data_IF_106991569501
#
_entry.id   IF_106991569501
#
_cell.length_a   1.000
_cell.length_b   1.000
_cell.length_c   1.000
_cell.angle_alpha   90.00
_cell.angle_beta   90.00
_cell.angle_gamma   90.00
#
_symmetry.space_group_name_H-M   'P 1'
#
loop_
_entity.id
_entity.type
_entity.pdbx_description
1 polymer ?
#
# COMPACT_ATOMS: atom_id res chain seq x y z
N UNK A 1 -13.36 23.71 -22.79
CA UNK A 1 -12.01 22.93 -23.16
C UNK A 1 -11.38 23.88 -21.62
N UNK A 2 -11.39 22.74 -20.89
CA UNK A 2 -10.15 22.32 -20.23
C UNK A 2 -8.97 21.98 -20.09
N UNK A 3 -8.22 23.33 -19.89
CA UNK A 3 -6.71 22.64 -19.84
C UNK A 3 -6.32 21.67 -18.75
N UNK A 4 -6.36 20.80 -18.98
CA UNK A 4 -5.37 20.50 -18.18
C UNK A 4 -4.50 19.97 -18.45
N UNK A 5 -3.23 20.86 -17.86
CA UNK A 5 -1.90 20.78 -17.80
C UNK A 5 -1.02 20.95 -16.38
N UNK A 6 -1.16 20.06 -15.81
CA UNK A 6 -0.31 19.98 -14.54
C UNK A 6 1.07 19.95 -14.92
N UNK A 7 2.13 21.43 -14.76
CA UNK A 7 3.11 21.28 -15.06
C UNK A 7 4.30 21.02 -13.50
N UNK A 8 5.03 19.98 -13.71
CA UNK A 8 5.52 20.02 -12.20
C UNK A 8 6.82 19.92 -12.90
N UNK A 9 8.27 20.61 -12.24
CA UNK A 9 9.50 21.01 -12.67
C UNK A 9 10.25 20.60 -11.66
N UNK A 10 11.55 19.71 -12.20
CA UNK A 10 12.73 19.52 -11.30
C UNK A 10 13.76 20.64 -11.87
N UNK A 11 15.35 20.73 -11.41
CA UNK A 11 16.11 21.25 -11.33
C UNK A 11 16.44 20.82 -13.20
N UNK A 12 16.49 20.02 -13.67
CA UNK A 12 16.49 19.31 -14.65
C UNK A 12 15.63 18.68 -15.93
N UNK A 13 14.67 18.21 -15.60
CA UNK A 13 13.19 18.13 -16.21
C UNK A 13 11.97 18.45 -15.74
N UNK A 14 10.96 18.86 -16.64
CA UNK A 14 10.01 19.29 -16.95
C UNK A 14 8.73 18.32 -17.23
N UNK A 15 7.47 18.13 -16.44
CA UNK A 15 6.91 17.10 -16.04
C UNK A 15 5.44 17.49 -16.70
N UNK A 16 5.12 17.23 -17.58
CA UNK A 16 3.93 17.59 -18.65
C UNK A 16 2.02 16.62 -18.51
N UNK A 17 1.81 16.39 -17.33
CA UNK A 17 0.27 15.48 -18.07
C UNK A 17 -0.46 15.64 -18.61
N UNK A 18 -1.55 14.83 -19.41
CA UNK A 18 -2.40 15.18 -20.35
C UNK A 18 -3.07 14.02 -20.37
N UNK A 19 -4.60 14.01 -20.94
CA UNK A 19 -5.57 13.28 -21.65
C UNK A 19 -4.59 11.61 -22.52
N UNK A 20 -3.43 12.30 -22.80
CA UNK A 20 -2.21 11.02 -23.80
C UNK A 20 -1.14 10.67 -22.67
N UNK A 21 -1.41 10.97 -21.50
CA UNK A 21 -0.52 10.64 -20.25
C UNK A 21 0.88 11.49 -20.23
N UNK A 22 1.50 11.25 -19.31
CA UNK A 22 2.77 11.50 -18.98
C UNK A 22 3.85 11.56 -19.70
N UNK A 23 4.45 13.28 -20.12
CA UNK A 23 5.90 13.49 -20.88
C UNK A 23 6.71 13.65 -19.69
N UNK A 24 8.07 13.38 -20.03
CA UNK A 24 9.01 13.81 -19.58
C UNK A 24 9.81 14.99 -20.70
N UNK A 25 10.39 16.38 -19.99
CA UNK A 25 11.11 17.00 -20.72
C UNK A 25 12.44 17.23 -20.49
N UNK A 26 13.07 16.98 -21.03
CA UNK A 26 14.35 17.43 -20.35
C UNK A 26 14.96 18.92 -20.73
N UNK A 27 15.07 19.64 -19.63
CA UNK A 27 15.27 21.39 -20.34
C UNK A 27 16.36 21.75 -20.65
N UNK A 28 17.44 20.93 -20.44
CA UNK A 28 18.42 21.88 -20.90
C UNK A 28 18.97 21.14 -22.41
N UNK A 29 18.24 20.03 -22.67
CA UNK A 29 18.44 19.63 -24.47
C UNK A 29 17.17 19.38 -25.00
N UNK A 30 16.09 19.69 -24.39
CA UNK A 30 15.18 20.09 -25.26
C UNK A 30 14.25 18.28 -25.53
N UNK A 31 14.84 17.47 -25.25
CA UNK A 31 14.32 15.76 -25.52
C UNK A 31 14.01 15.51 -24.65
N UNK A 32 12.40 14.89 -25.31
CA UNK A 32 11.08 14.27 -24.67
C UNK A 32 11.07 13.03 -24.48
N UNK A 33 10.77 12.20 -23.39
CA UNK A 33 10.32 11.04 -23.44
C UNK A 33 9.08 10.49 -22.49
N UNK A 34 8.64 10.09 -23.28
CA UNK A 34 7.13 9.66 -22.80
C UNK A 34 7.16 8.25 -21.41
N UNK A 35 6.36 8.86 -20.77
CA UNK A 35 6.78 8.00 -19.13
C UNK A 35 5.50 7.19 -19.01
N UNK A 36 4.64 7.48 -19.55
CA UNK A 36 2.94 6.59 -19.14
C UNK A 36 2.03 7.43 -20.75
N UNK A 37 0.97 6.21 -20.67
CA UNK A 37 0.02 5.88 -22.04
C UNK A 37 -1.30 6.41 -21.46
N UNK A 38 -1.59 6.66 -20.21
CA UNK A 38 -2.96 6.78 -19.62
C UNK A 38 -3.41 8.28 -19.35
N UNK A 39 -4.74 8.18 -19.06
CA UNK A 39 -4.80 9.45 -18.80
C UNK A 39 -4.39 10.21 -17.41
N UNK A 40 -3.44 11.21 -17.37
CA UNK A 40 -2.97 11.41 -15.90
C UNK A 40 -3.91 12.92 -15.79
N UNK A 41 -4.15 12.41 -14.20
CA UNK A 41 -5.47 13.76 -13.42
C UNK A 41 -4.53 14.40 -12.69
N UNK A 42 -3.48 13.87 -11.91
CA UNK A 42 -2.85 14.86 -10.66
C UNK A 42 -0.85 14.42 -10.72
N UNK A 43 -0.41 15.50 -10.47
CA UNK A 43 0.66 15.07 -10.67
C UNK A 43 1.50 15.80 -9.15
N UNK A 44 2.65 15.28 -8.39
CA UNK A 44 2.71 15.52 -7.30
C UNK A 44 4.28 14.77 -6.61
N UNK A 45 5.31 15.85 -6.07
CA UNK A 45 6.48 15.35 -5.73
C UNK A 45 6.22 15.48 -4.24
N UNK A 46 6.76 14.08 -3.93
CA UNK A 46 6.67 13.06 -2.50
C UNK A 46 8.29 13.88 -2.08
N UNK A 47 9.59 14.11 -3.12
CA UNK A 47 10.44 14.59 -2.68
C UNK A 47 11.27 14.37 -4.55
N UNK A 48 12.89 15.11 -3.88
CA UNK A 48 13.29 15.34 -5.68
C UNK A 48 13.68 14.28 -6.54
N UNK A 49 13.27 13.02 -5.55
CA UNK A 49 13.41 11.90 -6.64
C UNK A 49 12.31 11.26 -6.70
N UNK A 50 11.21 10.99 -6.07
CA UNK A 50 9.79 10.60 -6.30
C UNK A 50 8.48 11.47 -6.69
N UNK A 51 8.27 11.02 -7.70
CA UNK A 51 7.05 11.83 -8.29
C UNK A 51 5.78 10.59 -7.98
N UNK A 52 4.54 11.43 -7.42
CA UNK A 52 3.31 10.16 -7.66
C UNK A 52 2.27 11.06 -8.67
N UNK A 53 1.82 9.84 -9.37
CA UNK A 53 0.93 10.24 -10.82
C UNK A 53 -0.34 9.88 -10.70
N UNK A 54 -1.43 10.60 -10.32
CA UNK A 54 -2.90 10.16 -10.70
C UNK A 54 -3.24 10.14 -11.57
N UNK A 55 -3.74 8.59 -12.31
CA UNK A 55 -4.48 8.12 -13.19
C UNK A 55 -5.44 7.85 -13.39
N UNK A 56 -6.29 7.75 -14.69
CA UNK A 56 -7.60 6.88 -14.44
C UNK A 56 -7.16 5.31 -14.26
N UNK A 57 -6.35 4.57 -14.47
CA UNK A 57 -6.07 3.49 -14.08
C UNK A 57 -5.07 3.43 -12.80
N UNK A 58 -5.10 4.13 -12.17
CA UNK A 58 -4.31 3.53 -10.59
C UNK A 58 -3.08 5.09 -10.41
N UNK A 59 -2.66 4.58 -9.54
CA UNK A 59 -1.70 5.17 -8.79
C UNK A 59 -0.69 5.27 -9.41
N UNK A 60 0.51 5.52 -9.75
CA UNK A 60 2.13 5.63 -10.29
C UNK A 60 2.72 6.46 -9.33
N UNK A 61 4.18 5.38 -8.84
CA UNK A 61 5.25 5.88 -8.19
C UNK A 61 6.67 5.85 -8.65
N UNK A 62 6.95 7.34 -9.28
CA UNK A 62 7.97 6.78 -10.00
C UNK A 62 9.31 7.28 -9.19
N UNK A 63 10.14 6.16 -9.49
CA UNK A 63 11.55 6.97 -9.11
C UNK A 63 12.58 7.42 -9.86
N UNK A 64 12.87 8.52 -9.85
CA UNK A 64 13.50 9.23 -10.68
C UNK A 64 14.84 8.98 -10.79
N UNK A 65 15.60 8.38 -9.58
CA UNK A 65 17.19 8.11 -9.83
C UNK A 65 17.27 6.48 -10.55
N UNK A 66 16.52 5.58 -10.43
CA UNK A 66 16.50 4.36 -11.22
C UNK A 66 15.50 4.51 -12.23
N UNK A 67 14.83 4.84 -12.96
CA UNK A 67 13.16 4.71 -13.70
C UNK A 67 12.59 4.01 -13.61
N UNK A 68 12.71 3.75 -12.11
CA UNK A 68 11.60 2.46 -11.68
C UNK A 68 10.13 2.83 -11.19
N UNK A 69 9.35 2.58 -12.04
CA UNK A 69 7.81 2.88 -11.89
C UNK A 69 7.13 1.76 -11.18
N UNK A 70 6.31 1.82 -10.11
CA UNK A 70 5.61 1.05 -8.95
C UNK A 70 4.33 1.83 -9.65
N UNK A 71 3.46 0.75 -9.95
CA UNK A 71 1.77 0.81 -10.38
C UNK A 71 1.19 0.63 -9.26
N UNK A 72 -0.22 0.59 -8.93
CA UNK A 72 -0.83 0.44 -7.50
C UNK A 72 -2.44 0.88 -7.88
N UNK A 73 -3.08 0.00 -7.97
CA UNK A 73 -4.56 -0.31 -8.01
C UNK A 73 -5.28 -1.01 -6.94
N UNK A 74 -6.48 -1.16 -7.00
CA UNK A 74 -7.34 -1.86 -6.21
C UNK A 74 -7.32 -3.59 -6.57
N UNK A 75 -6.64 -3.94 -5.34
CA UNK A 75 -6.55 -5.46 -5.66
C UNK A 75 -8.41 -5.89 -5.56
N UNK A 76 -8.46 -7.45 -6.44
CA UNK A 76 -9.70 -8.08 -6.72
C UNK A 76 -9.96 -8.46 -5.33
N UNK A 77 -9.13 -8.45 -4.23
CA UNK A 77 -9.72 -9.13 -2.58
C UNK A 77 -9.90 -8.14 -1.97
N UNK A 78 -10.57 -7.83 -1.30
CA UNK A 78 -11.21 -6.87 0.02
C UNK A 78 -10.24 -6.66 0.71
N UNK A 79 -8.53 -5.85 0.12
CA UNK A 79 -7.69 -4.96 0.80
C UNK A 79 -8.23 -3.56 1.79
N UNK A 80 -8.44 -4.20 3.17
CA UNK A 80 -8.39 -2.81 3.91
C UNK A 80 -7.26 -1.10 3.30
N UNK A 81 -6.03 -1.40 3.42
CA UNK A 81 -5.11 -1.04 3.15
C UNK A 81 -4.81 -0.52 1.59
N UNK A 82 -5.21 -1.19 1.02
CA UNK A 82 -5.22 -1.02 -0.73
C UNK A 82 -6.25 0.33 -0.82
N UNK A 83 -6.22 0.85 -2.04
CA UNK A 83 -6.08 1.89 -2.68
C UNK A 83 -8.01 1.68 -3.07
N UNK A 84 -8.67 2.54 -2.59
CA UNK A 84 -10.14 2.42 -2.98
C UNK A 84 -10.54 2.34 -4.16
N UNK A 85 -10.16 3.47 -4.85
CA UNK A 85 -10.37 3.45 -6.20
C UNK A 85 -9.09 3.57 -7.52
N UNK A 86 -9.45 3.34 -8.73
CA UNK A 86 -8.40 3.10 -9.54
C UNK A 86 -8.21 4.93 -10.19
N UNK A 87 -9.23 5.19 -10.08
CA UNK A 87 -9.10 6.51 -10.78
C UNK A 87 -8.91 7.75 -10.02
N UNK A 88 -7.45 7.85 -10.24
CA UNK A 88 -7.07 8.95 -9.46
C UNK A 88 -7.30 10.72 -9.39
N UNK A 89 -7.66 11.32 -8.73
CA UNK A 89 -8.07 12.55 -9.61
C UNK A 89 -7.18 13.90 -8.81
N UNK A 90 -6.58 13.60 -7.51
CA UNK A 90 -5.80 14.61 -6.76
C UNK A 90 -4.80 13.90 -5.82
N UNK A 91 -3.86 14.61 -5.84
CA UNK A 91 -2.52 14.50 -5.00
C UNK A 91 -2.18 15.71 -3.86
N UNK A 92 -1.85 15.34 -2.97
CA UNK A 92 -1.44 16.62 -1.77
C UNK A 92 -0.62 15.61 -0.98
N UNK A 93 1.03 16.40 -0.95
CA UNK A 93 1.92 15.85 0.19
C UNK A 93 1.05 17.03 1.23
N UNK A 94 1.39 16.26 2.52
CA UNK A 94 1.33 17.39 3.43
C UNK A 94 2.94 17.93 4.45
N UNK A 95 2.98 18.71 5.38
CA UNK A 95 3.93 18.89 5.90
C UNK A 95 4.32 17.84 6.47
N UNK A 96 4.15 17.04 6.70
CA UNK A 96 4.63 15.64 7.25
C UNK A 96 5.45 14.62 6.68
N UNK A 97 5.00 15.15 5.27
CA UNK A 97 5.28 13.98 4.13
C UNK A 97 4.62 12.67 3.95
N UNK A 98 3.49 13.12 4.69
CA UNK A 98 2.12 11.96 4.15
C UNK A 98 1.95 12.49 2.74
N UNK A 99 0.90 11.12 2.05
CA UNK A 99 0.22 11.62 0.84
C UNK A 99 -0.84 11.48 0.70
N UNK A 100 -1.62 12.77 0.70
CA UNK A 100 -3.40 12.11 0.04
C UNK A 100 -3.80 12.13 -1.02
N UNK A 101 -4.47 10.91 -1.29
CA UNK A 101 -5.05 10.56 -2.65
C UNK A 101 -6.43 10.81 -2.90
N UNK A 102 -6.85 11.69 -3.52
CA UNK A 102 -8.38 11.88 -4.22
C UNK A 102 -8.64 10.74 -4.79
N UNK A 103 -9.79 10.05 -4.33
CA UNK A 103 -9.88 9.56 -5.72
C UNK A 103 -11.74 9.40 -6.34
N UNK A 104 -12.08 9.29 -7.43
CA UNK A 104 -13.06 9.90 -7.92
C UNK A 104 -14.65 9.26 -7.37
N UNK A 105 -14.57 8.20 -6.81
CA UNK A 105 -15.39 6.93 -6.53
C UNK A 105 -15.58 6.58 -4.59
N UNK A 106 -13.81 6.77 -4.58
CA UNK A 106 -13.43 5.47 -3.49
C UNK A 106 -12.95 6.96 -2.16
N UNK A 107 -13.72 8.36 -2.41
CA UNK A 107 -13.31 8.96 -1.39
C UNK A 107 -11.72 9.44 -1.57
N UNK A 108 -10.98 9.42 0.00
CA UNK A 108 -9.70 9.74 0.29
C UNK A 108 -9.37 8.68 1.06
N UNK A 109 -7.83 8.27 0.28
CA UNK A 109 -6.71 7.75 1.10
C UNK A 109 -5.31 8.50 1.71
N UNK A 110 -4.80 8.07 2.64
CA UNK A 110 -3.85 8.35 3.21
C UNK A 110 -2.79 7.51 3.44
N UNK A 111 -1.70 7.76 2.71
CA UNK A 111 -0.58 7.14 2.97
C UNK A 111 0.22 7.88 3.73
N UNK A 112 0.98 7.60 4.96
CA UNK A 112 1.65 8.09 6.24
C UNK A 112 3.12 8.10 5.37
N UNK A 113 4.18 9.18 5.67
CA UNK A 113 5.16 9.18 5.30
C UNK A 113 6.12 7.55 5.96
N UNK A 114 5.91 7.92 7.11
CA UNK A 114 6.35 6.60 8.04
C UNK A 114 5.48 5.56 8.33
N UNK A 115 5.95 3.97 7.67
CA UNK A 115 5.16 3.28 8.01
C UNK A 115 5.55 3.19 9.86
N UNK A 116 4.10 2.91 9.98
CA UNK A 116 4.04 2.88 11.64
C UNK A 116 4.74 1.81 11.67
N UNK A 117 5.51 1.63 12.80
CA UNK A 117 6.59 0.59 13.68
C UNK A 117 5.74 -0.91 14.09
N UNK A 118 4.37 -0.71 13.31
CA UNK A 118 3.23 -1.85 13.69
C UNK A 118 3.14 -2.63 12.31
N UNK A 119 3.42 -3.77 11.86
CA UNK A 119 3.35 -4.85 11.13
C UNK A 119 1.96 -5.57 11.23
N UNK A 120 0.86 -5.52 10.47
CA UNK A 120 -0.24 -5.97 10.88
C UNK A 120 -0.30 -7.47 10.35
N UNK A 121 -0.58 -8.15 11.47
CA UNK A 121 -0.63 -9.50 10.98
C UNK A 121 -2.19 -9.72 10.47
N UNK A 122 -2.59 -9.65 9.24
CA UNK A 122 -3.74 -10.11 8.44
C UNK A 122 -3.74 -10.77 7.68
N UNK A 123 -4.38 -12.63 7.84
CA UNK A 123 -4.41 -13.51 7.24
C UNK A 123 -4.91 -13.24 6.19
N UNK A 124 -3.65 -13.24 4.97
CA UNK A 124 -4.19 -12.61 3.27
C UNK A 124 -5.01 -13.62 2.86
N UNK A 125 -5.22 -15.28 2.94
CA UNK A 125 -5.32 -16.20 1.99
C UNK A 125 -6.47 -17.00 3.09
N UNK A 126 -7.72 -16.88 2.65
CA UNK A 126 -8.65 -18.13 3.02
C UNK A 126 -8.64 -18.13 4.61
N UNK A 127 -8.08 -17.83 5.39
CA UNK A 127 -8.24 -17.94 6.74
C UNK A 127 -9.16 -17.10 7.43
N UNK A 128 -10.75 -17.26 6.47
CA UNK A 128 -11.83 -16.45 7.24
C UNK A 128 -12.37 -17.23 8.60
N UNK A 129 -11.37 -18.14 9.07
CA UNK A 129 -11.79 -18.74 10.10
C UNK A 129 -10.37 -18.39 11.15
N UNK A 130 -9.26 -17.60 11.04
CA UNK A 130 -8.82 -17.03 11.86
C UNK A 130 -9.00 -16.24 12.54
N UNK A 131 -9.54 -16.10 14.49
CA UNK A 131 -10.23 -15.42 15.12
C UNK A 131 -9.91 -13.90 15.33
N UNK A 132 -10.59 -13.02 15.08
CA UNK A 132 -10.77 -11.52 15.22
C UNK A 132 -10.89 -11.43 16.61
N UNK A 133 -10.19 -11.99 18.13
CA UNK A 133 -10.38 -11.61 19.30
C UNK A 133 -8.99 -12.55 19.64
N UNK A 134 -8.06 -12.31 19.52
CA UNK A 134 -7.06 -12.44 20.15
C UNK A 134 -6.48 -12.38 21.55
N UNK A 135 -6.36 -13.00 21.91
CA UNK A 135 -6.52 -13.35 24.30
C UNK A 135 -4.73 -13.53 24.11
N UNK A 136 -4.03 -14.04 23.82
CA UNK A 136 -3.11 -14.81 24.47
C UNK A 136 -2.00 -14.63 23.28
N UNK A 137 -1.02 -14.64 23.57
CA UNK A 137 0.37 -14.91 22.32
C UNK A 137 1.64 -15.64 23.75
N UNK A 138 2.26 -16.61 22.94
CA UNK A 138 3.59 -16.96 23.77
C UNK A 138 4.13 -17.55 22.18
N UNK A 139 5.55 -17.13 22.41
CA UNK A 139 6.65 -17.38 21.78
C UNK A 139 7.19 -18.94 22.22
N UNK A 140 6.92 -19.76 21.32
CA UNK A 140 8.02 -21.25 21.83
C UNK A 140 9.47 -21.35 21.46
N UNK A 141 10.18 -21.97 21.76
CA UNK A 141 11.59 -22.04 22.40
C UNK A 141 12.26 -22.36 20.27
N UNK A 142 11.30 -22.89 19.65
CA UNK A 142 12.05 -22.25 18.07
C UNK A 142 11.45 -21.28 17.54
N UNK A 143 11.28 -20.12 17.90
CA UNK A 143 10.64 -18.99 17.57
C UNK A 143 9.65 -18.44 16.53
N UNK A 144 8.57 -19.90 16.99
CA UNK A 144 7.21 -19.90 16.10
C UNK A 144 6.14 -18.72 17.37
N UNK A 145 5.07 -18.41 17.22
CA UNK A 145 4.16 -17.96 17.94
C UNK A 145 3.23 -18.90 18.08
N UNK A 146 2.06 -18.89 19.31
CA UNK A 146 1.51 -19.44 19.74
C UNK A 146 0.11 -18.21 19.69
N UNK A 147 -0.86 -18.71 19.17
CA UNK A 147 -1.71 -17.32 19.25
C UNK A 147 -3.10 -17.84 19.39
N UNK A 148 -3.71 -17.43 20.94
CA UNK A 148 -4.84 -18.09 21.62
C UNK A 148 -6.00 -17.02 21.26
N UNK A 149 -7.11 -17.49 20.52
CA UNK A 149 -8.01 -16.82 19.92
C UNK A 149 -9.88 -17.35 21.16
N UNK A 150 -10.51 -16.07 21.44
CA UNK A 150 -11.61 -16.14 22.22
C UNK A 150 -12.50 -16.74 21.09
N UNK A 151 -12.38 -17.09 19.79
CA UNK A 151 -13.54 -17.59 18.83
C UNK A 151 -13.60 -18.59 18.18
N UNK A 152 -11.95 -19.03 17.64
CA UNK A 152 -11.35 -20.02 16.74
C UNK A 152 -10.15 -21.00 17.41
N UNK A 153 -10.01 -20.78 18.61
CA UNK A 153 -9.35 -21.79 19.15
C UNK A 153 -7.53 -21.51 19.44
N UNK A 154 -6.53 -21.99 19.25
CA UNK A 154 -4.87 -22.28 19.03
C UNK A 154 -4.60 -21.72 17.56
N UNK A 155 -3.49 -21.23 17.32
CA UNK A 155 -3.24 -20.78 16.25
C UNK A 155 -1.48 -20.94 16.57
N UNK A 156 -0.22 -21.27 15.46
CA UNK A 156 1.13 -21.25 15.74
C UNK A 156 1.14 -20.46 14.36
N UNK A 157 1.80 -19.12 14.33
CA UNK A 157 2.56 -18.28 13.16
C UNK A 157 4.47 -18.86 13.29
N UNK A 158 4.77 -18.82 12.00
CA UNK A 158 5.85 -18.92 11.57
C UNK A 158 6.51 -17.59 11.05
N UNK A 159 7.31 -16.64 11.85
CA UNK A 159 8.31 -15.55 11.67
C UNK A 159 8.20 -15.48 10.67
N UNK A 160 9.32 -16.40 10.47
CA UNK A 160 10.33 -16.05 8.70
C UNK A 160 9.70 -16.32 7.81
N UNK A 161 8.91 -17.42 7.47
CA UNK A 161 7.92 -17.73 6.68
C UNK A 161 6.37 -16.76 6.17
N UNK A 162 6.15 -16.23 7.46
CA UNK A 162 4.68 -15.71 7.50
C UNK A 162 3.51 -16.26 7.53
N UNK A 163 3.79 -18.02 7.37
CA UNK A 163 2.53 -19.06 7.65
C UNK A 163 2.17 -19.39 9.10
N UNK A 164 0.52 -18.81 9.30
CA UNK A 164 0.08 -19.25 10.35
C UNK A 164 -1.06 -20.79 9.89
N UNK A 165 -1.09 -21.52 10.83
CA UNK A 165 -1.56 -22.54 10.88
C UNK A 165 -2.50 -22.54 12.26
N UNK A 166 -4.17 -23.68 12.50
CA UNK A 166 -4.77 -23.82 13.04
C UNK A 166 -3.91 -24.53 13.68
N UNK A 167 -4.21 -24.81 14.82
CA UNK A 167 -3.95 -26.32 16.06
C UNK A 167 -4.61 -26.87 16.52
N UNK A 168 -5.11 -28.09 15.74
CA UNK A 168 -6.59 -29.16 16.21
C UNK A 168 -5.83 -30.03 17.33
N UNK A 169 -6.79 -29.88 18.18
CA UNK A 169 -6.37 -30.68 19.24
C UNK A 169 -7.80 -30.99 20.01
N UNK A 170 -7.98 -32.43 20.38
CA UNK A 170 -9.55 -32.90 21.29
C UNK A 170 -9.63 -31.92 22.45
N UNK A 171 -8.51 -31.67 22.96
CA UNK A 171 -8.43 -30.50 24.04
C UNK A 171 -8.34 -29.27 24.70
N UNK A 172 -8.45 -28.55 23.30
CA UNK A 172 -8.45 -27.42 23.06
C UNK A 172 -9.81 -27.12 22.56
N UNK A 173 -10.67 -26.11 23.33
CA UNK A 173 -11.34 -25.06 23.28
C UNK A 173 -11.31 -24.43 21.91
N UNK A 174 -12.71 -23.40 21.64
CA UNK A 174 -12.53 -22.49 20.53
C UNK A 174 -11.70 -20.98 21.49
N UNK A 175 -12.18 -21.37 22.75
CA UNK A 175 -11.77 -20.20 23.50
C UNK A 175 -10.65 -20.32 24.70
N UNK A 176 -9.52 -20.07 24.13
CA UNK A 176 -8.21 -19.98 24.72
C UNK A 176 -7.81 -18.87 25.58
N UNK A 177 -7.81 -18.73 27.04
CA UNK A 177 -7.44 -17.91 28.23
C UNK A 177 -6.33 -18.14 28.74
N UNK A 178 -5.22 -18.89 28.29
CA UNK A 178 -4.19 -18.89 28.47
C UNK A 178 -2.94 -19.97 28.31
N UNK A 179 -1.83 -19.40 27.61
CA UNK A 179 -0.10 -20.33 26.96
C UNK A 179 0.75 -20.00 27.92
N UNK A 180 1.12 -20.93 28.16
CA UNK A 180 2.36 -21.20 29.49
C UNK A 180 2.88 -22.24 28.67
N UNK A 181 4.92 -22.00 28.62
CA UNK A 181 5.49 -22.77 27.99
C UNK A 181 5.98 -23.68 29.35
N UNK A 182 6.25 -24.83 29.26
CA UNK A 182 7.54 -25.45 30.21
C UNK A 182 8.95 -25.38 29.78
#
# INVERSE_FOLDING_TARGET
EIKHGQVSDTTTCRYIDSVKGLTEINQATGQTRKLLNTYVRALQFKSDNELWVGAESGLYIYNLTNDKITHLTVPDQDDLYALSDNAIYSLCCDKENGMWIGSYFGGVNYCPYQWTYFEKFYPRDNLRHFGRRVREICESNDGTLWIGTEDKGLFNYNPENGKIEPFEHPAIYQNVHGLCLD
#
